data_IF_003386981419
#
_entry.id   IF_003386981419
#
_cell.length_a   1.000
_cell.length_b   1.000
_cell.length_c   1.000
_cell.angle_alpha   90.00
_cell.angle_beta   90.00
_cell.angle_gamma   90.00
#
_symmetry.space_group_name_H-M   'P 1'
#
loop_
_entity.id
_entity.type
_entity.pdbx_description
1 polymer ?
#
# COMPACT_ATOMS: atom_id res chain seq x y z
N UNK A 1 6.66 -4.06 21.35
CA UNK A 1 5.24 -3.66 20.91
C UNK A 1 4.10 -4.85 21.96
N UNK A 2 3.13 -3.72 22.28
CA UNK A 2 2.47 -4.75 23.27
C UNK A 2 1.30 -5.40 22.98
N UNK A 3 1.50 -5.86 21.28
CA UNK A 3 -0.08 -6.19 20.98
C UNK A 3 1.07 -7.43 20.20
N UNK A 4 1.54 -8.93 21.33
CA UNK A 4 1.87 -9.84 20.96
C UNK A 4 1.30 -10.72 19.82
N UNK A 5 -0.15 -10.74 19.73
CA UNK A 5 -0.85 -11.49 18.83
C UNK A 5 -1.83 -10.76 18.02
N UNK A 6 -1.46 -9.44 17.25
CA UNK A 6 -1.33 -8.61 16.11
C UNK A 6 -1.54 -9.53 15.09
N UNK A 7 0.07 -9.79 14.69
CA UNK A 7 0.62 -10.07 13.64
C UNK A 7 -0.28 -11.72 13.33
N UNK A 8 -0.51 -12.52 14.56
CA UNK A 8 -1.63 -14.04 14.11
C UNK A 8 -2.65 -13.49 14.01
N UNK A 9 -3.55 -12.69 14.36
CA UNK A 9 -5.13 -12.30 13.72
C UNK A 9 -4.79 -11.62 12.09
N UNK A 10 -3.67 -10.49 12.16
CA UNK A 10 -3.62 -10.40 10.59
C UNK A 10 -3.19 -10.88 9.41
N UNK A 11 -2.81 -12.11 9.92
CA UNK A 11 -2.30 -13.67 9.09
C UNK A 11 -4.04 -13.91 8.17
N UNK A 12 -4.46 -14.06 9.71
CA UNK A 12 -6.03 -15.05 9.58
C UNK A 12 -6.88 -14.41 8.59
N UNK A 13 -7.06 -12.92 8.95
CA UNK A 13 -7.74 -11.80 8.22
C UNK A 13 -7.48 -11.73 6.89
N UNK A 14 -6.41 -11.38 6.49
CA UNK A 14 -5.59 -11.83 5.09
C UNK A 14 -5.95 -12.41 4.17
N UNK A 15 -5.70 -14.09 5.03
CA UNK A 15 -6.45 -15.12 4.05
C UNK A 15 -7.87 -15.54 3.76
N UNK A 16 -8.98 -14.54 5.03
CA UNK A 16 -10.04 -14.47 4.60
C UNK A 16 -10.36 -13.70 4.06
N UNK A 17 -9.94 -12.66 3.51
CA UNK A 17 -10.36 -11.55 2.56
C UNK A 17 -9.63 -12.09 0.87
N UNK A 18 -8.27 -12.67 1.07
CA UNK A 18 -7.98 -13.09 -0.26
C UNK A 18 -9.28 -14.41 -0.83
N UNK A 19 -9.75 -15.23 0.34
CA UNK A 19 -10.05 -16.48 -0.16
C UNK A 19 -11.68 -15.74 -0.72
N UNK A 20 -12.39 -14.65 0.07
CA UNK A 20 -13.85 -14.18 -0.45
C UNK A 20 -13.65 -13.21 -1.58
N UNK A 21 -12.28 -12.56 -1.69
CA UNK A 21 -12.27 -11.71 -2.98
C UNK A 21 -11.97 -12.50 -3.82
N UNK A 22 -11.23 -13.49 -3.89
CA UNK A 22 -10.34 -13.59 -4.84
C UNK A 22 -9.25 -13.09 -5.37
N UNK A 23 -8.40 -13.37 -7.18
CA UNK A 23 -7.64 -12.49 -7.57
C UNK A 23 -8.16 -11.10 -7.83
N UNK A 24 -6.89 -10.23 -8.09
CA UNK A 24 -7.59 -9.24 -8.48
C UNK A 24 -8.11 -8.91 -10.25
N UNK A 25 -9.14 -8.16 -9.90
CA UNK A 25 -9.58 -8.01 -11.25
C UNK A 25 -9.44 -6.50 -11.41
N UNK A 26 -9.71 -6.13 -12.78
CA UNK A 26 -10.38 -4.24 -13.15
C UNK A 26 -10.83 -4.59 -14.10
N UNK A 27 -11.54 -3.45 -14.23
CA UNK A 27 -11.79 -3.08 -15.80
C UNK A 27 -12.19 -2.20 -16.22
N UNK A 28 -12.05 -1.44 -17.43
CA UNK A 28 -11.78 -0.34 -17.94
C UNK A 28 -12.96 0.46 -17.47
N UNK A 29 -12.63 1.63 -17.62
CA UNK A 29 -13.70 3.05 -17.61
C UNK A 29 -14.64 3.01 -18.73
N UNK A 30 -15.01 2.51 -19.51
CA UNK A 30 -16.22 2.44 -20.60
C UNK A 30 -17.02 3.87 -19.88
N UNK A 31 -17.56 4.53 -20.57
CA UNK A 31 -18.67 5.49 -20.56
C UNK A 31 -19.69 4.53 -20.70
N UNK A 32 -20.71 4.06 -19.75
CA UNK A 32 -21.89 3.21 -19.68
C UNK A 32 -22.89 4.12 -20.64
N UNK A 33 -22.78 2.89 -21.69
CA UNK A 33 -24.21 3.54 -22.62
C UNK A 33 -25.14 2.57 -22.78
N UNK A 34 -26.51 3.04 -22.35
CA UNK A 34 -27.67 2.55 -21.09
C UNK A 34 -28.07 1.21 -22.05
N UNK A 35 -27.98 1.08 -23.52
CA UNK A 35 -28.32 0.50 -24.30
C UNK A 35 -27.37 -1.09 -24.59
N UNK A 36 -26.02 -1.34 -23.81
CA UNK A 36 -25.03 -2.58 -24.37
C UNK A 36 -25.30 -3.51 -22.96
N UNK A 37 -25.75 -4.43 -23.68
CA UNK A 37 -25.52 -5.75 -22.65
C UNK A 37 -24.10 -6.00 -22.15
N UNK A 38 -23.67 -5.39 -20.43
CA UNK A 38 -22.08 -5.25 -20.39
C UNK A 38 -20.99 -6.23 -20.84
N UNK A 39 -20.61 -7.19 -21.29
CA UNK A 39 -19.61 -7.96 -21.51
C UNK A 39 -19.18 -7.57 -20.26
N UNK A 40 -18.43 -8.72 -19.53
CA UNK A 40 -17.51 -8.35 -18.18
C UNK A 40 -16.15 -8.16 -18.89
N UNK A 41 -15.84 -6.55 -18.76
CA UNK A 41 -14.31 -6.62 -19.32
C UNK A 41 -13.43 -6.33 -18.41
N UNK A 42 -13.71 -7.51 -17.04
CA UNK A 42 -12.75 -7.97 -16.40
C UNK A 42 -11.78 -8.35 -16.32
N UNK A 43 -10.52 -8.20 -16.41
CA UNK A 43 -8.95 -8.77 -16.52
C UNK A 43 -8.28 -8.22 -15.68
N UNK A 44 -7.16 -9.49 -15.44
CA UNK A 44 -6.35 -9.35 -14.60
C UNK A 44 -5.19 -8.21 -14.98
N UNK A 45 -4.74 -7.15 -14.25
CA UNK A 45 -3.53 -6.78 -14.64
C UNK A 45 -2.22 -6.75 -14.06
N UNK A 46 -1.18 -6.70 -14.00
CA UNK A 46 -0.12 -6.57 -13.56
C UNK A 46 0.32 -5.14 -12.80
N UNK A 47 0.95 -4.60 -11.89
CA UNK A 47 1.30 -3.58 -11.22
C UNK A 47 2.04 -2.55 -12.22
N UNK A 48 3.40 -3.84 -13.02
CA UNK A 48 4.19 -2.89 -14.44
C UNK A 48 2.50 -2.40 -15.17
N UNK A 49 1.94 -3.30 -15.95
CA UNK A 49 0.64 -3.01 -16.63
C UNK A 49 -0.11 -2.12 -16.14
N UNK A 50 -0.73 -2.26 -15.11
CA UNK A 50 -1.03 -0.79 -14.89
C UNK A 50 -0.75 0.49 -14.48
N UNK A 51 0.62 0.83 -14.21
CA UNK A 51 1.24 1.82 -14.14
C UNK A 51 1.82 1.85 -15.71
N UNK A 52 1.86 1.45 -16.60
CA UNK A 52 2.11 1.51 -18.32
C UNK A 52 0.70 2.54 -18.96
N UNK A 53 -0.40 2.56 -18.44
CA UNK A 53 -1.79 2.91 -18.88
C UNK A 53 -1.67 4.62 -18.75
N UNK A 54 -0.72 5.10 -18.15
CA UNK A 54 -0.57 6.65 -17.98
C UNK A 54 -1.87 7.73 -18.14
N UNK A 55 -2.69 7.19 -17.52
CA UNK A 55 -3.86 7.99 -18.02
C UNK A 55 -4.65 7.68 -16.09
N UNK A 56 -5.45 9.17 -15.87
CA UNK A 56 -6.11 9.15 -14.70
C UNK A 56 -7.04 8.28 -14.91
N UNK A 57 -7.54 7.60 -15.95
CA UNK A 57 -8.53 7.18 -16.29
C UNK A 57 -8.41 6.11 -16.26
N UNK A 58 -7.07 4.92 -16.10
CA UNK A 58 -6.52 4.37 -15.67
C UNK A 58 -7.77 2.80 -15.43
N UNK A 59 -7.75 1.61 -15.45
CA UNK A 59 -8.75 0.52 -15.22
C UNK A 59 -8.84 0.91 -13.92
N UNK A 60 -9.84 0.15 -13.20
CA UNK A 60 -10.34 0.49 -11.50
C UNK A 60 -10.31 -1.30 -11.16
N UNK A 61 -10.03 -1.37 -10.09
CA UNK A 61 -9.94 -2.92 -9.74
C UNK A 61 -11.34 -2.59 -8.66
N UNK A 62 -12.27 -3.43 -9.13
CA UNK A 62 -13.25 -4.31 -9.01
C UNK A 62 -13.75 -5.08 -7.80
N UNK A 63 -12.02 -6.07 -7.46
CA UNK A 63 -12.35 -7.13 -6.63
C UNK A 63 -11.02 -7.43 -6.54
N UNK A 64 -10.43 -7.63 -5.23
CA UNK A 64 -9.19 -7.88 -4.84
C UNK A 64 -8.42 -7.63 -3.36
N UNK A 65 -7.47 -7.92 -3.38
CA UNK A 65 -6.57 -7.35 -2.15
C UNK A 65 -5.56 -6.53 -2.30
N UNK A 66 -5.48 -5.08 -1.66
CA UNK A 66 -4.18 -4.44 -1.66
C UNK A 66 -3.90 -4.37 -0.69
N UNK A 67 -2.83 -4.76 -0.21
CA UNK A 67 -1.81 -4.67 1.12
C UNK A 67 -1.07 -3.86 1.25
N UNK A 68 -1.44 -2.87 1.98
CA UNK A 68 -0.80 -1.12 2.24
C UNK A 68 0.43 -1.41 3.20
N UNK A 69 1.72 -1.43 3.19
CA UNK A 69 2.63 -1.83 3.85
C UNK A 69 3.80 0.25 4.55
N UNK A 70 3.31 0.23 5.53
CA UNK A 70 3.57 1.62 5.59
C UNK A 70 5.15 1.40 6.29
N UNK A 71 6.86 1.24 5.56
CA UNK A 71 7.35 1.15 6.18
C UNK A 71 8.06 3.08 7.27
N UNK A 72 8.23 2.08 8.03
CA UNK A 72 8.49 2.82 9.62
C UNK A 72 9.95 3.02 9.45
N UNK A 73 10.55 4.06 10.04
CA UNK A 73 12.01 4.65 10.26
C UNK A 73 13.13 3.58 10.94
N UNK A 74 13.46 2.51 10.80
CA UNK A 74 14.50 1.90 12.17
C UNK A 74 13.62 0.45 12.01
N UNK A 75 12.65 -0.14 11.35
CA UNK A 75 12.51 -0.74 11.16
C UNK A 75 12.12 -1.19 9.86
N UNK A 76 13.65 -1.62 8.87
CA UNK A 76 13.43 -2.19 7.35
C UNK A 76 13.72 -3.67 7.41
N UNK A 77 14.18 -4.01 8.32
CA UNK A 77 13.90 -5.69 8.68
C UNK A 77 13.04 -6.34 9.05
N UNK A 78 11.96 -5.58 9.41
CA UNK A 78 10.57 -5.79 10.01
C UNK A 78 9.51 -5.63 8.45
N UNK A 79 10.15 -4.94 7.67
CA UNK A 79 9.55 -4.02 6.41
C UNK A 79 10.02 -5.32 5.82
N UNK A 80 10.69 -5.99 5.33
CA UNK A 80 11.35 -7.32 4.51
C UNK A 80 11.10 -8.44 5.07
N UNK A 81 10.65 -8.89 6.54
CA UNK A 81 9.96 -9.53 7.04
C UNK A 81 8.61 -9.80 6.23
N UNK A 82 8.11 -8.95 6.20
CA UNK A 82 6.12 -8.56 6.47
C UNK A 82 6.08 -9.03 5.20
N UNK A 83 7.09 -8.51 3.72
CA UNK A 83 7.20 -8.47 2.48
C UNK A 83 7.35 -9.61 1.61
N UNK A 84 8.23 -10.57 2.57
CA UNK A 84 8.88 -11.97 2.20
C UNK A 84 7.27 -12.95 3.29
N UNK A 85 6.69 -12.43 3.89
CA UNK A 85 5.93 -13.31 4.06
C UNK A 85 4.41 -13.57 3.31
N UNK A 86 4.45 -11.86 3.16
CA UNK A 86 3.10 -11.75 1.94
C UNK A 86 3.45 -12.35 0.39
N UNK A 87 4.62 -11.84 0.31
CA UNK A 87 4.83 -12.66 -1.42
C UNK A 87 4.84 -14.51 -1.13
N UNK A 88 5.51 -14.96 -0.12
CA UNK A 88 5.57 -16.49 0.17
C UNK A 88 3.91 -17.03 -0.04
N UNK A 89 3.84 -16.28 0.83
CA UNK A 89 2.15 -17.16 1.18
C UNK A 89 0.86 -16.69 0.04
N UNK A 90 0.99 -15.53 -0.52
CA UNK A 90 -0.09 -14.66 -1.65
C UNK A 90 0.47 -14.97 -2.45
N UNK A 91 1.57 -14.73 -2.88
CA UNK A 91 2.35 -14.16 -4.36
C UNK A 91 1.38 -13.15 -5.16
N UNK A 92 1.06 -13.61 -6.45
CA UNK A 92 0.15 -12.82 -7.38
C UNK A 92 -1.54 -12.53 -6.92
N UNK A 93 -1.66 -13.37 -5.87
CA UNK A 93 -3.13 -13.14 -5.17
C UNK A 93 -3.22 -11.77 -5.29
N UNK A 94 -2.46 -11.06 -4.09
CA UNK A 94 -2.57 -9.40 -3.47
C UNK A 94 -1.34 -8.72 -4.39
N UNK A 95 -2.27 -7.45 -4.11
CA UNK A 95 -1.22 -6.26 -4.77
C UNK A 95 -0.72 -6.10 -3.20
N UNK A 96 0.94 -5.18 -3.63
CA UNK A 96 1.52 -4.55 -2.60
C UNK A 96 1.77 -3.37 -2.53
N UNK A 97 1.52 -2.20 -1.67
CA UNK A 97 1.27 -1.05 -1.83
C UNK A 97 2.61 -0.77 -0.57
N UNK A 98 4.03 -0.41 -0.75
CA UNK A 98 5.04 -0.05 -0.23
C UNK A 98 5.20 1.09 0.03
N UNK A 99 4.89 1.81 1.05
CA UNK A 99 4.45 3.26 1.42
C UNK A 99 5.87 4.35 2.19
N UNK A 100 6.38 4.95 2.15
CA UNK A 100 7.31 5.55 2.89
C UNK A 100 6.64 7.09 3.46
N UNK A 101 5.17 6.73 3.65
CA UNK A 101 4.28 8.54 3.53
C UNK A 101 4.57 8.42 5.66
N UNK A 102 5.53 8.52 6.04
CA UNK A 102 5.53 8.64 7.51
C UNK A 102 6.02 10.04 7.44
N UNK A 103 5.23 10.90 7.97
CA UNK A 103 5.39 12.56 8.04
C UNK A 103 5.54 12.98 9.84
N UNK A 104 6.54 12.79 10.25
CA UNK A 104 6.72 13.20 11.85
C UNK A 104 5.82 14.25 12.38
N UNK A 105 5.30 14.32 13.25
CA UNK A 105 4.13 15.30 13.73
C UNK A 105 5.08 15.36 15.16
N UNK A 106 5.87 16.99 15.37
CA UNK A 106 6.36 17.77 15.94
C UNK A 106 6.01 17.87 17.35
N UNK A 107 4.41 18.33 17.49
CA UNK A 107 3.18 18.84 18.18
C UNK A 107 3.12 17.32 19.66
N UNK A 108 3.60 16.38 18.63
CA UNK A 108 3.07 15.20 20.17
C UNK A 108 4.41 15.28 21.04
N UNK A 109 4.55 15.81 21.60
CA UNK A 109 5.56 15.91 22.60
C UNK A 109 5.61 14.79 23.82
N UNK A 110 4.68 13.82 23.81
CA UNK A 110 4.43 12.80 24.77
C UNK A 110 5.32 11.61 23.82
N UNK A 111 4.70 11.41 22.61
CA UNK A 111 5.26 10.66 21.65
C UNK A 111 6.72 10.84 21.97
N UNK A 112 7.15 11.85 21.52
CA UNK A 112 8.83 12.47 21.57
C UNK A 112 9.95 11.62 22.66
N UNK A 113 9.49 11.28 23.96
CA UNK A 113 9.88 10.89 25.03
C UNK A 113 9.94 9.71 24.64
N UNK A 114 8.99 8.95 24.10
CA UNK A 114 8.70 7.35 24.53
C UNK A 114 9.24 6.73 23.44
N UNK A 115 9.37 7.29 21.82
CA UNK A 115 9.76 6.57 20.40
C UNK A 115 10.47 7.79 19.75
N UNK A 116 11.30 8.32 20.31
CA UNK A 116 12.54 9.23 19.35
C UNK A 116 12.51 8.92 17.53
N UNK A 117 12.04 7.35 17.79
CA UNK A 117 12.67 7.08 16.29
C UNK A 117 11.10 7.32 15.68
N UNK A 118 10.32 7.66 15.75
CA UNK A 118 8.70 8.27 15.21
C UNK A 118 8.87 10.01 15.09
N UNK A 119 10.44 10.60 15.14
CA UNK A 119 10.61 11.86 14.88
C UNK A 119 10.94 12.16 13.63
N UNK A 120 11.25 11.43 12.76
CA UNK A 120 12.67 11.29 12.02
C UNK A 120 11.41 10.61 10.42
N UNK A 121 12.07 10.75 9.03
CA UNK A 121 11.17 10.21 8.11
C UNK A 121 12.07 9.40 7.91
N UNK A 122 11.52 8.18 7.06
CA UNK A 122 12.04 6.94 6.34
C UNK A 122 13.50 7.53 5.85
N UNK A 123 14.66 7.26 6.04
CA UNK A 123 15.64 7.70 4.77
C UNK A 123 15.21 6.93 3.62
N UNK A 124 15.77 7.74 2.60
CA UNK A 124 15.33 7.23 1.15
C UNK A 124 16.24 5.99 1.07
N UNK A 125 17.36 5.90 1.11
CA UNK A 125 18.49 4.89 1.15
C UNK A 125 17.39 3.63 1.80
N UNK A 126 17.06 3.50 3.31
CA UNK A 126 16.71 2.40 3.67
C UNK A 126 15.05 2.00 2.83
N UNK A 127 14.36 3.17 2.40
CA UNK A 127 13.22 2.50 1.77
C UNK A 127 13.72 1.86 -0.06
N UNK A 128 14.30 2.57 -0.69
CA UNK A 128 15.31 2.00 -1.66
C UNK A 128 15.65 0.66 -1.55
N UNK A 129 16.31 0.04 -0.24
CA UNK A 129 17.22 -1.06 0.21
C UNK A 129 15.82 -2.40 0.38
N UNK A 130 14.47 -1.62 0.64
CA UNK A 130 13.37 -2.49 1.10
C UNK A 130 12.29 -2.73 -0.10
N UNK A 131 12.47 -2.01 -1.31
CA UNK A 131 12.00 -2.03 -2.77
C UNK A 131 12.97 -2.92 -3.40
N UNK A 132 14.22 -2.86 -3.22
CA UNK A 132 14.91 -3.95 -4.14
C UNK A 132 14.80 -5.01 -3.54
N UNK A 133 14.33 -5.34 -2.31
CA UNK A 133 14.34 -6.57 -1.69
C UNK A 133 13.20 -7.31 -2.29
N UNK A 134 11.59 -6.00 -2.57
CA UNK A 134 11.09 -7.00 -2.53
C UNK A 134 11.16 -7.45 -4.70
N UNK A 135 11.75 -6.84 -5.45
CA UNK A 135 12.08 -6.58 -6.53
C UNK A 135 12.94 -7.94 -6.71
N UNK A 136 13.89 -8.65 -5.68
CA UNK A 136 14.56 -9.47 -5.73
C UNK A 136 14.05 -10.91 -5.44
N UNK A 137 13.13 -10.39 -4.66
CA UNK A 137 11.91 -11.78 -4.51
C UNK A 137 11.19 -12.37 -5.53
N UNK A 138 10.62 -11.70 -6.34
CA UNK A 138 10.14 -11.69 -7.84
C UNK A 138 8.57 -10.94 -7.58
N UNK A 139 8.41 -10.14 -6.93
CA UNK A 139 7.19 -9.34 -6.61
C UNK A 139 7.04 -8.48 -7.61
N UNK A 140 6.19 -8.72 -8.75
CA UNK A 140 5.78 -8.07 -9.92
C UNK A 140 3.91 -7.16 -9.51
N UNK A 141 3.33 -7.41 -8.13
CA UNK A 141 2.60 -6.68 -8.26
C UNK A 141 2.45 -5.92 -7.25
N UNK A 142 3.53 -4.95 -7.54
CA UNK A 142 3.80 -3.78 -6.35
C UNK A 142 3.29 -2.18 -6.51
N UNK A 143 2.61 -1.23 -6.15
CA UNK A 143 3.00 -0.15 -6.05
C UNK A 143 4.26 0.68 -5.30
N UNK A 144 4.62 1.31 -6.19
CA UNK A 144 6.03 1.91 -5.07
C UNK A 144 5.79 3.03 -5.41
N UNK A 145 6.38 3.89 -4.32
CA UNK A 145 6.33 5.96 -4.47
C UNK A 145 7.81 5.72 -4.85
N UNK A 146 7.67 7.20 -5.77
CA UNK A 146 8.77 8.12 -6.20
C UNK A 146 8.65 9.35 -5.27
N UNK A 147 10.01 9.68 -4.92
CA UNK A 147 10.37 11.09 -4.73
C UNK A 147 9.76 11.47 -3.27
N UNK A 148 9.97 12.65 -3.30
CA UNK A 148 9.37 13.07 -1.67
C UNK A 148 7.67 13.16 -1.50
N UNK A 149 7.37 11.98 -0.39
CA UNK A 149 6.32 12.00 -0.09
C UNK A 149 5.88 11.98 0.86
N UNK A 150 6.37 12.71 2.22
CA UNK A 150 6.02 13.46 3.15
C UNK A 150 6.22 14.89 3.45
N UNK A 151 5.76 15.39 2.57
CA UNK A 151 5.25 16.86 2.62
C UNK A 151 4.73 17.19 3.88
N UNK A 152 4.94 18.50 4.48
CA UNK A 152 3.86 19.19 5.33
C UNK A 152 2.49 19.52 4.79
N UNK A 153 2.25 19.66 3.41
CA UNK A 153 2.15 20.62 2.54
C UNK A 153 0.63 18.91 2.38
N UNK A 154 0.73 18.01 2.28
CA UNK A 154 0.17 16.97 2.63
C UNK A 154 -1.11 16.32 3.76
N UNK A 155 -0.66 17.29 5.34
CA UNK A 155 -1.35 17.35 6.34
C UNK A 155 -2.40 18.51 6.38
N UNK A 156 -3.88 17.90 6.46
CA UNK A 156 -4.84 18.79 6.18
C UNK A 156 -4.44 19.69 7.43
N UNK A 157 -4.86 20.99 7.11
CA UNK A 157 -4.75 22.23 8.22
C UNK A 157 -5.75 22.14 9.35
N UNK A 158 -6.54 20.83 9.55
CA UNK A 158 -7.33 20.37 11.20
C UNK A 158 -7.79 21.35 12.10
N UNK A 159 -7.98 23.15 10.89
CA UNK A 159 -8.34 24.02 11.78
C UNK A 159 -10.21 24.12 11.44
N UNK A 160 -10.61 23.01 11.57
CA UNK A 160 -12.40 23.05 11.40
C UNK A 160 -13.17 24.12 9.99
N UNK A 161 -11.83 24.45 8.98
CA UNK A 161 -12.53 25.57 7.95
C UNK A 161 -13.47 24.79 7.09
N UNK A 162 -14.55 25.00 6.70
CA UNK A 162 -14.97 24.18 5.99
C UNK A 162 -16.11 22.94 6.25
N UNK A 163 -16.04 22.91 7.70
CA UNK A 163 -17.36 22.60 8.59
C UNK A 163 -18.68 23.80 8.51
N UNK A 164 -19.45 24.03 7.89
CA UNK A 164 -21.03 24.36 7.84
C UNK A 164 -21.88 22.99 7.81
#
# INVERSE_FOLDING_TARGET
SGAGDYFAYCKEALRDMVRQTGPPLFTDRQERRPDQESASNERFLTARAYNDLTSYEGPLMRRGVIVRHLCLPGNKEDSKRVIRYLYETFGDQIYLSIMNQYTPMPSLSSVQKQYPELLRKLPERDYEEIVDFALSLGVENAFIQEGDTAQETFIPAFDFTGLE
#
